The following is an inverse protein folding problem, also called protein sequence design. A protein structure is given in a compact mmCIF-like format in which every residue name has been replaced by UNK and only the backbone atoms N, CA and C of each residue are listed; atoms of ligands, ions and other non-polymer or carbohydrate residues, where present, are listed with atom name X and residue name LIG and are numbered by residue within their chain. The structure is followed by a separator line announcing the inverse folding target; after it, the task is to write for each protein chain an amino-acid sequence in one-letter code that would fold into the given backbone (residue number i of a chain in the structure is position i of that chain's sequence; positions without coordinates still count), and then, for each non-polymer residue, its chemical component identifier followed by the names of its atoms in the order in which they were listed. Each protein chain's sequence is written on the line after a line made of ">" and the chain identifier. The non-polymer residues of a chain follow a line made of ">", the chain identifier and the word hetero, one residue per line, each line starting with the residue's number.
data_IF_156650074538
#
_entry.id   IF_156650074538
#
_cell.length_a   1.000
_cell.length_b   1.000
_cell.length_c   1.000
_cell.angle_alpha   90.00
_cell.angle_beta   90.00
_cell.angle_gamma   90.00
#
_symmetry.space_group_name_H-M   'P 1'
#
loop_
_entity.id
_entity.type
_entity.pdbx_description
1 polymer ?
#
# COMPACT_ATOMS: atom_id res chain seq x y z
N UNK A 1 -49.17 25.88 15.57
CA UNK A 1 -48.08 27.27 15.69
C UNK A 1 -47.41 26.76 14.57
N UNK A 2 -47.06 27.58 13.31
CA UNK A 2 -46.46 27.70 12.23
C UNK A 2 -44.65 27.84 12.60
N UNK A 3 -43.44 27.24 12.12
CA UNK A 3 -42.47 27.94 11.78
C UNK A 3 -42.36 27.44 10.33
N UNK A 4 -42.00 28.37 9.42
CA UNK A 4 -41.70 28.79 8.25
C UNK A 4 -40.37 28.32 7.65
N UNK A 5 -40.68 27.72 6.79
CA UNK A 5 -39.03 27.33 5.25
C UNK A 5 -38.14 28.61 5.05
N UNK A 6 -37.38 28.46 5.20
CA UNK A 6 -36.45 29.58 4.43
C UNK A 6 -35.82 28.98 3.91
N UNK A 7 -35.76 29.12 2.68
CA UNK A 7 -35.39 28.49 1.24
C UNK A 7 -34.46 29.39 0.63
N UNK A 8 -32.82 29.24 0.34
CA UNK A 8 -31.57 29.51 0.32
C UNK A 8 -31.53 29.33 -1.57
N UNK A 9 -31.50 30.43 -2.36
CA UNK A 9 -31.48 30.29 -3.37
C UNK A 9 -29.94 30.78 -3.89
N UNK A 10 -29.24 29.79 -4.11
CA UNK A 10 -27.57 30.27 -4.17
C UNK A 10 -28.08 29.95 -6.29
N UNK A 11 -27.18 31.35 -6.05
CA UNK A 11 -27.03 31.55 -7.85
C UNK A 11 -25.69 31.14 -8.69
N UNK A 12 -26.01 30.33 -9.51
CA UNK A 12 -24.39 30.29 -10.76
C UNK A 12 -24.57 31.52 -11.55
N UNK A 13 -23.35 31.45 -11.02
CA UNK A 13 -22.17 33.02 -12.10
C UNK A 13 -21.65 32.11 -12.97
N UNK A 14 -21.82 32.14 -14.45
CA UNK A 14 -21.37 31.39 -15.22
C UNK A 14 -19.85 32.56 -16.00
N UNK A 15 -19.27 32.61 -16.17
CA UNK A 15 -18.11 33.16 -16.16
C UNK A 15 -17.38 32.40 -17.55
N UNK A 16 -17.43 33.12 -18.65
CA UNK A 16 -17.32 32.64 -20.17
C UNK A 16 -15.82 33.16 -19.90
N UNK A 17 -14.72 33.07 -20.27
CA UNK A 17 -13.22 33.51 -20.87
C UNK A 17 -12.95 32.87 -22.31
N UNK A 18 -13.46 33.95 -23.10
CA UNK A 18 -12.52 33.82 -24.25
C UNK A 18 -11.62 34.17 -24.67
N UNK A 19 -10.19 33.31 -24.82
CA UNK A 19 -8.96 33.87 -24.50
C UNK A 19 -7.93 33.55 -26.61
N UNK A 20 -7.98 34.92 -27.18
CA UNK A 20 -7.33 34.96 -28.11
C UNK A 20 -6.09 33.78 -28.29
N UNK A 21 -6.32 33.36 -29.07
CA UNK A 21 -4.64 32.76 -30.10
C UNK A 21 -4.02 33.54 -30.77
N UNK A 22 -2.89 34.47 -30.47
CA UNK A 22 -2.00 34.68 -31.66
C UNK A 22 -0.88 33.65 -31.59
N UNK A 23 -0.66 33.25 -32.72
CA UNK A 23 0.39 32.66 -33.24
C UNK A 23 1.33 33.11 -33.80
N UNK A 24 2.79 33.51 -33.59
CA UNK A 24 3.85 34.40 -34.03
C UNK A 24 4.59 32.80 -34.40
N UNK A 25 4.89 33.24 -36.10
CA UNK A 25 6.06 32.49 -36.75
C UNK A 25 7.33 33.28 -36.71
N UNK A 26 8.25 32.19 -36.41
CA UNK A 26 9.50 32.81 -36.90
C UNK A 26 10.67 32.52 -37.37
N UNK A 27 10.55 32.97 -38.91
CA UNK A 27 11.50 32.29 -40.01
C UNK A 27 12.79 32.56 -39.92
N UNK A 28 13.92 32.00 -39.92
CA UNK A 28 15.06 31.82 -40.11
C UNK A 28 15.66 30.85 -41.08
N UNK A 29 16.15 31.59 -42.32
CA UNK A 29 16.95 31.06 -43.27
C UNK A 29 18.18 31.12 -42.89
N UNK A 30 18.88 30.15 -43.73
CA UNK A 30 20.06 29.96 -44.49
C UNK A 30 21.24 29.38 -44.25
N UNK A 31 21.28 28.24 -45.66
CA UNK A 31 22.36 27.98 -46.17
C UNK A 31 24.01 27.47 -45.53
N UNK A 32 24.21 26.08 -46.22
CA UNK A 32 25.77 25.28 -47.00
C UNK A 32 25.77 24.13 -47.02
N UNK A 33 25.62 24.15 -48.26
CA UNK A 33 26.08 22.75 -48.94
C UNK A 33 27.49 22.18 -48.27
N UNK A 34 27.74 21.05 -48.83
CA UNK A 34 28.27 20.15 -50.01
C UNK A 34 28.15 18.31 -49.18
N UNK A 35 28.10 17.77 -50.82
CA UNK A 35 28.18 16.43 -51.03
C UNK A 35 29.03 15.71 -50.70
N UNK A 36 28.73 14.80 -50.80
CA UNK A 36 29.67 13.26 -51.81
C UNK A 36 29.18 11.96 -51.79
N UNK A 37 29.22 11.41 -52.77
CA UNK A 37 28.18 10.50 -53.53
C UNK A 37 28.90 9.31 -52.87
N UNK A 38 28.51 8.26 -53.30
CA UNK A 38 28.77 6.23 -53.88
C UNK A 38 28.70 5.46 -52.73
N UNK A 39 28.05 4.14 -52.93
CA UNK A 39 28.09 3.43 -53.63
C UNK A 39 26.93 2.47 -53.59
N UNK A 40 25.67 2.39 -54.57
CA UNK A 40 25.11 0.99 -54.67
C UNK A 40 25.44 -0.37 -54.51
N UNK A 41 24.74 -0.69 -53.62
CA UNK A 41 25.30 -2.68 -53.97
C UNK A 41 23.93 -3.27 -53.54
N UNK A 42 23.31 -3.60 -54.37
CA UNK A 42 21.78 -5.11 -54.15
C UNK A 42 22.44 -5.84 -54.17
N UNK A 43 21.73 -7.17 -53.05
CA UNK A 43 21.89 -8.19 -53.98
C UNK A 43 20.67 -8.74 -52.82
N UNK A 44 19.83 -8.95 -53.51
CA UNK A 44 18.80 -9.59 -52.54
C UNK A 44 18.80 -11.40 -52.02
N UNK A 45 18.21 -11.54 -51.04
CA UNK A 45 17.98 -12.80 -50.94
C UNK A 45 17.00 -12.67 -49.45
N UNK A 46 15.43 -13.36 -50.24
CA UNK A 46 14.49 -14.25 -49.02
C UNK A 46 14.70 -14.72 -48.43
N UNK A 47 14.89 -14.56 -47.17
CA UNK A 47 14.52 -16.19 -46.83
C UNK A 47 13.09 -15.52 -45.09
N UNK A 48 12.05 -16.28 -45.10
CA UNK A 48 11.38 -16.19 -43.89
C UNK A 48 11.96 -17.04 -42.75
N UNK A 49 11.82 -16.32 -41.51
CA UNK A 49 11.32 -17.02 -40.72
C UNK A 49 10.96 -15.56 -39.45
N UNK A 50 9.20 -16.10 -39.21
CA UNK A 50 9.12 -15.65 -38.35
C UNK A 50 9.30 -15.94 -36.85
N UNK A 51 10.40 -15.58 -36.05
CA UNK A 51 10.26 -15.94 -35.05
C UNK A 51 9.49 -14.94 -34.52
N UNK A 52 8.43 -15.48 -33.63
CA UNK A 52 7.78 -15.32 -32.87
C UNK A 52 8.67 -14.46 -31.87
N UNK A 53 9.24 -13.28 -31.44
CA UNK A 53 9.47 -13.06 -30.61
C UNK A 53 8.74 -12.94 -29.19
N UNK A 54 8.73 -14.08 -28.62
CA UNK A 54 8.08 -14.48 -27.06
C UNK A 54 8.84 -13.12 -26.15
N UNK A 55 8.57 -12.26 -25.81
CA UNK A 55 9.02 -10.89 -24.95
C UNK A 55 9.19 -11.45 -23.86
N UNK A 56 10.23 -12.16 -23.44
CA UNK A 56 9.92 -12.42 -21.84
C UNK A 56 9.17 -11.16 -21.29
N UNK A 57 7.80 -11.10 -20.16
CA UNK A 57 7.64 -10.18 -20.07
C UNK A 57 8.16 -10.55 -18.51
N UNK A 58 9.09 -9.54 -18.04
CA UNK A 58 9.74 -9.44 -17.02
C UNK A 58 8.44 -9.91 -15.97
N UNK A 59 8.42 -11.00 -15.15
CA UNK A 59 7.38 -11.16 -14.35
C UNK A 59 7.58 -10.52 -12.53
N UNK A 60 6.44 -9.37 -12.72
CA UNK A 60 6.20 -8.88 -11.58
C UNK A 60 6.95 -9.66 -10.35
N UNK A 61 7.38 -9.58 -9.86
CA UNK A 61 7.75 -9.92 -7.96
C UNK A 61 7.38 -9.20 -6.95
N UNK A 62 7.17 -9.83 -6.13
CA UNK A 62 7.18 -8.91 -4.86
C UNK A 62 8.63 -8.43 -4.74
N UNK A 63 8.82 -7.18 -3.75
CA UNK A 63 9.91 -6.49 -4.30
C UNK A 63 11.10 -7.14 -3.21
N UNK A 64 10.37 -7.84 -2.37
CA UNK A 64 11.14 -8.67 -1.78
C UNK A 64 11.75 -9.67 -2.06
N UNK A 65 11.63 -10.20 -2.96
CA UNK A 65 12.14 -11.27 -4.04
C UNK A 65 10.99 -12.67 -3.88
N UNK A 66 10.23 -12.55 -2.82
CA UNK A 66 8.95 -13.34 -2.22
C UNK A 66 8.14 -14.04 -3.40
N UNK A 67 7.65 -14.84 -3.68
CA UNK A 67 6.44 -15.10 -4.80
C UNK A 67 5.43 -14.75 -3.96
N UNK A 68 4.94 -14.94 -2.84
CA UNK A 68 3.72 -14.76 -2.03
C UNK A 68 4.60 -13.71 -0.91
N UNK A 69 3.97 -12.54 -0.72
CA UNK A 69 4.11 -11.70 1.03
C UNK A 69 3.44 -12.28 1.39
N UNK A 70 3.77 -12.69 2.96
CA UNK A 70 3.31 -12.73 4.17
C UNK A 70 2.90 -11.30 4.77
N UNK A 71 1.89 -10.79 4.78
CA UNK A 71 1.72 -9.38 5.12
C UNK A 71 1.23 -9.47 6.40
N UNK A 72 1.73 -9.26 8.04
CA UNK A 72 1.35 -9.69 8.92
C UNK A 72 0.11 -7.92 9.46
N UNK A 73 -1.32 -8.22 9.42
CA UNK A 73 -2.30 -7.33 9.80
C UNK A 73 -2.30 -6.76 11.12
N UNK A 74 -1.53 -5.77 11.10
CA UNK A 74 -1.30 -4.85 12.12
C UNK A 74 -0.64 -5.64 13.50
N UNK A 75 0.41 -6.67 12.76
CA UNK A 75 1.35 -7.69 13.16
C UNK A 75 0.75 -8.89 13.24
N UNK A 76 0.59 -9.84 14.15
CA UNK A 76 -0.01 -10.80 14.48
C UNK A 76 -0.68 -10.80 15.46
N UNK A 77 -1.87 -10.26 14.81
CA UNK A 77 -2.89 -9.63 15.42
C UNK A 77 -3.95 -10.46 15.73
N UNK A 78 -4.10 -11.63 15.51
CA UNK A 78 -5.03 -12.77 15.81
C UNK A 78 -4.23 -13.45 17.51
N UNK A 79 -3.40 -13.34 17.20
CA UNK A 79 -2.56 -13.59 19.00
C UNK A 79 -2.27 -12.71 20.01
N UNK A 80 -1.89 -11.75 19.59
CA UNK A 80 -1.57 -10.77 20.28
C UNK A 80 -2.47 -9.28 20.51
N UNK A 81 -2.57 -8.23 20.93
CA UNK A 81 -2.71 -6.78 21.10
C UNK A 81 -1.98 -6.33 19.26
N UNK A 82 -3.35 -6.29 18.36
CA UNK A 82 -3.08 -5.00 17.58
C UNK A 82 -2.13 -3.63 17.63
N UNK A 83 -1.28 -3.89 16.87
CA UNK A 83 -0.59 -2.72 16.95
C UNK A 83 0.31 -2.11 17.86
N UNK A 84 0.86 -3.23 18.72
CA UNK A 84 1.50 -3.14 19.65
C UNK A 84 3.29 -3.90 19.42
N UNK A 85 3.71 -3.68 20.27
CA UNK A 85 4.89 -4.36 20.13
C UNK A 85 4.89 -6.11 20.27
N UNK A 86 3.88 -6.37 21.07
CA UNK A 86 3.71 -7.78 21.42
C UNK A 86 3.16 -8.44 19.95
N UNK A 87 2.24 -7.73 19.14
CA UNK A 87 1.79 -8.24 17.79
C UNK A 87 3.14 -8.36 16.67
N UNK A 88 4.28 -7.11 16.93
CA UNK A 88 4.97 -7.20 15.95
C UNK A 88 6.12 -7.93 16.23
N UNK A 89 6.38 -8.34 17.30
CA UNK A 89 7.25 -8.87 17.80
C UNK A 89 7.02 -10.50 17.50
N UNK A 90 5.71 -11.02 17.48
CA UNK A 90 5.17 -12.15 17.47
C UNK A 90 5.57 -12.19 15.78
N UNK A 91 4.96 -11.29 14.90
CA UNK A 91 4.90 -11.43 13.67
C UNK A 91 6.27 -11.59 12.91
N UNK A 92 7.24 -10.70 13.32
CA UNK A 92 8.33 -10.32 12.91
C UNK A 92 9.55 -11.46 13.39
N UNK A 93 10.02 -11.78 14.88
CA UNK A 93 10.65 -12.46 15.86
C UNK A 93 10.46 -13.52 15.28
N UNK A 94 9.30 -13.88 15.95
CA UNK A 94 8.81 -15.95 16.05
C UNK A 94 8.15 -16.68 14.96
N UNK A 95 7.44 -15.26 14.20
CA UNK A 95 7.28 -15.89 12.45
C UNK A 95 8.01 -15.57 11.32
N UNK A 96 8.35 -14.74 11.02
CA UNK A 96 9.20 -13.95 10.28
C UNK A 96 8.31 -14.15 8.92
N UNK A 97 7.33 -12.50 9.17
CA UNK A 97 6.20 -12.56 8.22
C UNK A 97 7.04 -11.50 7.50
N UNK A 98 6.59 -11.59 5.89
CA UNK A 98 7.57 -11.05 5.47
C UNK A 98 7.34 -9.21 5.23
N UNK A 99 6.51 -8.80 5.92
CA UNK A 99 5.97 -7.40 6.44
C UNK A 99 5.36 -6.91 7.36
N UNK A 100 5.40 -6.32 8.37
CA UNK A 100 4.66 -5.88 9.19
C UNK A 100 4.36 -4.50 8.82
N UNK A 101 2.50 -5.06 9.13
CA UNK A 101 1.68 -3.52 8.66
C UNK A 101 1.28 -2.73 9.78
N UNK A 102 1.19 -1.84 9.36
CA UNK A 102 1.11 -0.05 10.49
C UNK A 102 0.04 0.65 9.86
N UNK A 103 -1.36 0.89 10.62
CA UNK A 103 -1.70 1.85 10.26
C UNK A 103 -1.79 3.23 10.74
N UNK A 104 -1.57 4.43 10.70
CA UNK A 104 -0.83 5.55 10.96
C UNK A 104 -2.16 6.29 11.12
N UNK A 105 -2.09 6.68 12.76
CA UNK A 105 -3.22 7.74 13.14
C UNK A 105 -1.91 9.32 13.68
N UNK A 106 -2.97 10.14 14.09
CA UNK A 106 -1.73 11.32 14.56
C UNK A 106 -1.74 12.31 15.58
N UNK A 107 -1.65 11.92 16.66
CA UNK A 107 -1.88 12.76 17.84
C UNK A 107 -1.75 14.35 17.76
N UNK A 108 -2.51 14.91 18.67
CA UNK A 108 -2.80 16.51 18.79
C UNK A 108 -1.68 17.25 18.75
N UNK A 109 -0.51 16.41 19.46
CA UNK A 109 1.14 17.34 19.23
C UNK A 109 1.68 16.92 17.76
N UNK A 110 0.71 16.49 16.76
CA UNK A 110 1.59 15.57 15.58
C UNK A 110 2.49 14.45 15.76
N UNK A 111 2.31 13.74 16.70
CA UNK A 111 3.41 12.14 16.49
C UNK A 111 2.51 11.12 15.87
N UNK A 112 3.23 10.46 14.86
CA UNK A 112 2.50 9.56 13.79
C UNK A 112 2.31 8.27 14.91
N UNK A 113 1.28 8.00 15.35
CA UNK A 113 1.75 6.63 16.10
C UNK A 113 0.57 5.57 15.38
N UNK A 114 0.65 4.26 15.34
CA UNK A 114 0.06 3.16 15.27
C UNK A 114 -1.34 2.46 16.03
N UNK A 115 -2.42 3.00 15.07
CA UNK A 115 -3.66 2.94 15.55
C UNK A 115 -5.00 2.58 14.29
N UNK A 116 -5.65 1.97 13.98
CA UNK A 116 -6.92 1.56 12.91
C UNK A 116 -7.62 2.72 13.22
N UNK A 117 -8.20 2.85 13.96
CA UNK A 117 -9.35 3.86 13.95
C UNK A 117 -9.00 4.82 14.73
N UNK A 118 -10.23 5.95 13.76
CA UNK A 118 -9.65 7.47 14.41
C UNK A 118 -10.01 7.42 15.98
N UNK A 119 -10.77 6.54 16.95
CA UNK A 119 -10.58 7.02 18.40
C UNK A 119 -9.47 5.83 19.02
N UNK A 120 -9.59 6.10 20.42
CA UNK A 120 -8.86 4.73 20.65
C UNK A 120 -9.97 4.10 21.46
N UNK A 121 -11.16 4.17 21.26
CA UNK A 121 -12.12 3.30 22.22
C UNK A 121 -11.98 1.71 21.78
N UNK A 122 -11.64 1.49 20.84
CA UNK A 122 -12.03 -0.21 20.63
C UNK A 122 -10.40 -0.73 20.88
N UNK A 123 -9.37 -0.19 21.24
CA UNK A 123 -8.55 -1.44 21.68
C UNK A 123 -7.34 -1.08 22.70
N UNK A 124 -8.22 0.22 22.91
CA UNK A 124 -7.65 0.76 24.34
C UNK A 124 -8.54 0.79 25.76
N UNK A 125 -8.10 1.41 26.74
CA UNK A 125 -9.00 1.27 28.16
C UNK A 125 -9.42 2.83 28.16
N UNK A 126 -9.11 4.12 26.58
CA UNK A 126 -9.62 5.09 26.93
C UNK A 126 -11.02 5.41 25.85
N UNK A 127 -11.22 6.64 25.66
CA UNK A 127 -12.46 6.99 24.57
C UNK A 127 -11.77 8.60 24.02
N UNK A 128 -12.51 8.87 22.79
CA UNK A 128 -12.59 9.71 22.04
C UNK A 128 -11.24 9.68 20.80
N UNK A 129 -10.86 10.68 20.20
CA UNK A 129 -10.28 10.44 19.02
C UNK A 129 -9.09 10.80 19.46
N UNK A 130 -8.09 10.30 18.66
CA UNK A 130 -6.35 10.11 18.48
C UNK A 130 -6.28 11.51 18.75
N UNK A 131 -6.54 12.62 17.84
CA UNK A 131 -6.06 13.44 17.38
C UNK A 131 -6.37 14.67 18.22
N UNK A 132 -7.20 14.18 19.74
CA UNK A 132 -7.60 14.77 20.84
C UNK A 132 -6.58 14.45 22.06
N UNK A 133 -5.62 13.35 21.65
CA UNK A 133 -4.49 13.26 22.84
C UNK A 133 -3.59 13.81 22.27
N UNK A 134 -2.43 13.77 23.49
CA UNK A 134 -0.95 14.31 23.14
C UNK A 134 -0.69 13.38 23.37
N UNK A 135 0.83 13.31 22.58
CA UNK A 135 1.65 11.34 22.91
C UNK A 135 1.62 11.06 24.13
N UNK A 136 1.78 12.32 25.25
CA UNK A 136 2.19 12.24 26.47
C UNK A 136 0.60 11.42 26.93
N UNK A 137 -0.06 11.58 26.81
CA UNK A 137 -1.44 11.13 27.23
C UNK A 137 -1.82 10.08 26.43
N UNK A 138 -1.66 9.89 24.83
CA UNK A 138 -1.54 8.49 24.86
C UNK A 138 -1.08 7.67 25.20
N UNK A 139 0.09 7.64 25.60
CA UNK A 139 1.16 6.41 26.31
C UNK A 139 0.52 6.15 27.74
N UNK A 140 -0.30 6.95 28.17
CA UNK A 140 -1.27 6.21 29.77
C UNK A 140 -2.28 5.50 29.38
N UNK A 141 -2.42 5.16 27.81
CA UNK A 141 -3.44 4.11 27.78
C UNK A 141 -3.27 2.69 27.78
N UNK A 142 -4.18 2.18 28.26
CA UNK A 142 -3.78 0.61 28.05
C UNK A 142 -4.15 -0.39 26.76
N UNK A 143 -3.44 -0.28 25.70
CA UNK A 143 -4.10 -1.03 24.55
C UNK A 143 -3.62 -2.59 24.27
N UNK A 144 -3.36 -3.30 25.67
CA UNK A 144 -3.60 -4.86 25.60
C UNK A 144 -4.69 -5.59 26.83
N UNK A 145 -5.27 -5.19 27.44
CA UNK A 145 -6.25 -5.43 28.16
C UNK A 145 -7.07 -5.33 27.72
N UNK A 146 -8.19 -4.55 26.82
CA UNK A 146 -8.82 -5.33 25.71
C UNK A 146 -9.13 -6.48 24.87
N UNK A 147 -8.00 -6.77 24.38
CA UNK A 147 -7.23 -8.03 23.93
C UNK A 147 -7.88 -9.31 24.71
N UNK A 148 -7.17 -9.29 25.85
CA UNK A 148 -7.56 -10.13 26.66
C UNK A 148 -8.62 -10.83 26.97
N UNK A 149 -9.44 -9.93 27.21
CA UNK A 149 -10.75 -9.44 27.47
C UNK A 149 -11.93 -10.72 26.00
N UNK A 150 -11.72 -9.87 25.05
CA UNK A 150 -12.19 -10.24 24.07
C UNK A 150 -11.53 -11.65 23.33
N UNK A 151 -10.52 -12.09 23.41
CA UNK A 151 -9.80 -13.00 23.14
C UNK A 151 -9.19 -14.47 24.21
N UNK A 152 -9.83 -14.39 24.74
CA UNK A 152 -9.81 -15.54 26.13
C UNK A 152 -8.69 -16.35 26.06
N UNK A 153 -8.78 -17.00 24.62
CA UNK A 153 -8.04 -18.22 24.55
C UNK A 153 -6.29 -17.88 24.43
N UNK A 154 -5.86 -16.52 23.90
CA UNK A 154 -4.56 -15.95 23.44
C UNK A 154 -4.82 -14.92 24.34
N UNK A 155 -5.37 -14.58 25.93
CA UNK A 155 -5.27 -14.05 26.90
C UNK A 155 -4.09 -13.90 27.36
N UNK A 156 -2.91 -13.10 27.71
CA UNK A 156 -1.65 -12.94 28.55
C UNK A 156 -1.33 -11.99 29.34
N UNK A 157 -1.14 -12.10 30.95
CA UNK A 157 -1.03 -11.25 31.47
C UNK A 157 -0.11 -10.05 31.25
N UNK A 158 1.01 -10.17 30.38
CA UNK A 158 1.94 -9.31 30.27
C UNK A 158 1.22 -8.11 28.83
N UNK A 159 0.31 -8.74 28.23
CA UNK A 159 -0.61 -7.67 27.89
C UNK A 159 -0.88 -6.22 28.11
N UNK A 160 -1.31 -6.49 29.49
CA UNK A 160 -1.62 -5.45 30.92
C UNK A 160 -1.25 -4.56 30.80
N UNK A 161 -1.34 -3.29 30.23
CA UNK A 161 -0.49 -2.18 30.26
C UNK A 161 0.31 -2.04 29.30
N UNK A 162 0.30 -2.36 27.87
CA UNK A 162 0.45 -2.37 26.31
C UNK A 162 0.31 -1.02 26.04
N UNK A 163 1.24 -0.44 25.45
CA UNK A 163 1.29 0.75 24.87
C UNK A 163 1.16 1.01 23.41
N UNK A 164 0.25 1.98 23.18
CA UNK A 164 0.11 2.52 21.69
C UNK A 164 1.48 3.07 20.93
N UNK A 165 2.37 2.13 20.29
CA UNK A 165 3.67 3.03 19.83
C UNK A 165 3.28 3.69 18.60
N UNK A 166 4.28 4.96 18.84
CA UNK A 166 4.94 5.67 17.57
C UNK A 166 5.24 4.89 16.46
N UNK A 167 5.50 5.74 14.86
CA UNK A 167 6.27 5.11 13.97
C UNK A 167 7.86 5.09 14.50
N UNK A 168 8.65 6.38 15.07
CA UNK A 168 9.83 6.36 15.47
C UNK A 168 10.03 4.96 16.11
N UNK A 169 9.10 4.71 16.97
CA UNK A 169 9.49 3.52 18.23
C UNK A 169 9.20 2.45 17.45
N UNK A 170 8.79 2.16 16.29
CA UNK A 170 8.68 0.70 15.76
C UNK A 170 10.16 1.02 14.84
N UNK A 171 10.31 2.37 14.41
CA UNK A 171 11.60 1.93 13.15
C UNK A 171 12.47 1.82 14.28
N UNK A 172 12.68 2.40 15.54
CA UNK A 172 14.19 2.14 16.68
C UNK A 172 13.78 0.49 16.31
N UNK A 173 13.27 0.33 16.69
CA UNK A 173 13.06 -1.14 16.94
C UNK A 173 13.32 -2.07 16.32
N UNK A 174 13.07 -1.96 15.14
CA UNK A 174 13.40 -3.02 14.00
C UNK A 174 14.46 -2.82 13.02
N UNK A 175 14.60 -1.39 12.36
CA UNK A 175 15.49 -0.73 11.75
C UNK A 175 15.38 -1.25 10.37
N UNK A 176 16.33 -1.88 9.93
CA UNK A 176 15.99 -2.16 8.41
C UNK A 176 15.97 -3.57 8.65
N UNK A 177 15.93 -4.36 9.84
CA UNK A 177 15.98 -5.93 9.96
C UNK A 177 14.31 -6.32 9.50
N UNK A 178 13.49 -5.49 9.64
CA UNK A 178 12.19 -5.49 9.24
C UNK A 178 11.05 -5.02 8.38
N UNK A 179 10.86 -5.59 7.43
CA UNK A 179 9.98 -4.87 5.76
C UNK A 179 8.55 -4.30 6.89
N UNK A 180 8.01 -2.84 6.21
CA UNK A 180 7.19 -2.17 6.70
C UNK A 180 6.19 -1.86 5.83
N UNK A 181 4.84 -2.11 6.06
CA UNK A 181 3.55 -1.75 4.76
C UNK A 181 3.18 -1.36 5.67
N UNK A 182 2.73 0.40 5.40
CA UNK A 182 2.21 2.01 6.09
C UNK A 182 1.37 2.16 5.55
N UNK A 183 0.15 2.30 5.99
CA UNK A 183 -0.95 3.16 5.66
C UNK A 183 -1.26 4.27 6.41
N UNK A 184 -1.37 5.61 5.33
CA UNK A 184 -1.87 6.85 5.72
C UNK A 184 -3.55 6.86 6.03
N UNK A 185 -3.68 6.46 7.06
CA UNK A 185 -5.11 6.46 7.78
C UNK A 185 -5.72 7.93 7.83
N UNK A 186 -6.89 7.65 7.02
CA UNK A 186 -7.82 8.84 7.21
C UNK A 186 -6.85 10.56 7.12
N UNK A 187 -6.47 10.58 5.87
CA UNK A 187 -5.08 11.66 5.56
C UNK A 187 -6.13 13.07 5.99
N UNK A 188 -7.54 12.71 5.22
CA UNK A 188 -8.00 14.14 5.24
C UNK A 188 -7.78 14.66 6.84
N UNK A 189 -8.26 13.93 7.45
CA UNK A 189 -8.12 14.26 9.04
C UNK A 189 -6.72 15.05 9.71
N UNK A 190 -5.65 14.83 8.65
CA UNK A 190 -4.25 14.81 9.41
C UNK A 190 -3.61 15.60 8.13
N UNK A 191 -3.78 16.95 8.16
CA UNK A 191 -3.03 17.85 7.10
C UNK A 191 -1.41 17.68 7.63
N UNK A 192 -0.80 17.37 6.32
CA UNK A 192 0.58 16.90 6.57
C UNK A 192 1.33 15.39 6.95
N UNK A 193 0.32 14.75 6.91
CA UNK A 193 0.52 13.44 7.40
C UNK A 193 2.13 12.73 6.71
N UNK A 194 1.64 12.99 5.05
CA UNK A 194 2.60 11.88 4.05
C UNK A 194 3.95 12.62 4.45
N UNK A 195 4.11 14.07 4.38
CA UNK A 195 5.07 14.92 4.70
C UNK A 195 5.89 14.24 5.90
N UNK A 196 5.10 14.27 7.27
CA UNK A 196 5.79 13.80 8.31
C UNK A 196 6.12 12.22 8.12
N UNK A 197 5.37 11.37 7.71
CA UNK A 197 5.83 9.98 7.03
C UNK A 197 6.96 9.98 6.55
N UNK A 198 7.31 10.50 5.25
CA UNK A 198 8.61 10.82 4.43
C UNK A 198 9.67 11.02 5.68
N UNK A 199 9.30 12.17 6.16
CA UNK A 199 10.49 12.58 7.10
C UNK A 199 10.90 11.65 8.02
N UNK A 200 10.23 11.46 8.65
CA UNK A 200 10.32 9.82 9.51
C UNK A 200 10.95 8.45 8.66
N UNK A 201 10.45 8.56 7.94
CA UNK A 201 11.19 7.18 6.84
C UNK A 201 12.79 7.48 6.75
N UNK A 202 13.04 8.87 6.04
CA UNK A 202 14.42 9.24 6.01
C UNK A 202 15.44 9.67 7.37
N UNK A 203 14.67 10.40 8.20
CA UNK A 203 15.93 9.87 9.39
C UNK A 203 15.59 8.76 9.88
N UNK A 204 15.42 6.96 9.76
CA UNK A 204 15.49 6.07 9.75
C UNK A 204 15.79 5.45 8.69
N UNK A 205 17.02 6.07 7.60
CA UNK A 205 17.72 5.46 6.35
C UNK A 205 16.86 4.64 5.79
N UNK A 206 14.98 4.68 5.65
CA UNK A 206 14.49 3.79 5.06
C UNK A 206 14.00 4.33 3.14
N UNK A 207 14.28 5.38 2.85
CA UNK A 207 14.03 6.10 1.75
C UNK A 207 15.37 5.94 0.16
N UNK A 208 16.58 5.90 1.06
CA UNK A 208 17.58 5.29 0.08
C UNK A 208 17.49 4.26 -0.55
N UNK A 209 18.30 4.39 -1.83
CA UNK A 209 18.26 3.70 -3.55
C UNK A 209 17.49 2.23 -2.51
N UNK A 210 18.77 1.78 -1.81
CA UNK A 210 18.80 0.37 -1.22
C UNK A 210 17.24 0.08 -0.68
N UNK A 211 17.13 0.41 0.16
CA UNK A 211 15.91 -0.03 1.48
C UNK A 211 14.61 0.11 0.40
N UNK A 212 14.63 0.93 -0.08
CA UNK A 212 13.33 1.24 -1.92
C UNK A 212 13.20 0.07 -2.60
N UNK A 213 14.15 -0.44 -3.00
CA UNK A 213 14.62 -1.74 -4.00
C UNK A 213 14.34 -2.94 -3.38
N UNK A 214 15.03 -3.14 -2.30
CA UNK A 214 14.46 -4.06 -1.52
C UNK A 214 13.41 -4.40 -1.00
N UNK A 215 12.16 -3.33 -1.13
CA UNK A 215 11.22 -2.87 -0.37
C UNK A 215 10.87 -3.21 0.95
N UNK A 216 12.06 -2.19 2.02
CA UNK A 216 12.22 -1.91 3.24
C UNK A 216 10.48 -1.38 3.44
N UNK A 217 10.24 -0.52 2.70
CA UNK A 217 8.85 0.19 2.97
C UNK A 217 8.00 0.55 1.45
N UNK A 218 6.99 -0.51 1.64
CA UNK A 218 5.60 0.33 1.30
C UNK A 218 4.66 0.98 1.87
N UNK A 219 3.76 1.75 0.80
CA UNK A 219 3.11 2.55 1.22
C UNK A 219 1.77 2.53 1.01
N UNK A 220 0.73 2.42 1.70
CA UNK A 220 -1.05 2.20 1.24
C UNK A 220 -1.48 3.37 1.40
N UNK A 221 -2.93 3.69 1.10
CA UNK A 221 -3.56 4.14 1.45
C UNK A 221 -5.11 3.66 0.53
N UNK A 222 -6.64 3.97 1.00
CA UNK A 222 -7.37 4.44 0.50
C UNK A 222 -8.04 5.34 0.02
N UNK A 223 -6.92 6.51 0.22
CA UNK A 223 -6.92 7.81 -0.44
C UNK A 223 -6.26 7.77 -1.88
N UNK A 224 -7.06 8.00 -3.27
CA UNK A 224 -6.16 8.18 -4.37
C UNK A 224 -5.06 9.67 -3.64
N UNK A 225 -5.93 10.93 -3.47
CA UNK A 225 -5.47 12.00 -3.50
C UNK A 225 -3.77 11.87 -2.30
N UNK A 226 -3.69 11.38 -1.38
CA UNK A 226 -2.78 11.19 -0.44
C UNK A 226 -1.87 10.31 -1.16
N UNK A 227 -1.43 9.01 -2.28
CA UNK A 227 -1.20 8.19 -2.71
C UNK A 227 -0.17 9.33 -3.88
N UNK A 228 -1.17 10.05 -4.85
CA UNK A 228 -1.13 10.85 -5.66
C UNK A 228 0.02 12.41 -4.64
N UNK A 229 -0.49 12.50 -4.00
CA UNK A 229 0.79 13.68 -2.98
C UNK A 229 1.72 13.10 -2.79
N UNK A 230 1.75 11.66 -2.22
CA UNK A 230 3.21 10.68 -1.78
C UNK A 230 4.28 10.48 -3.57
N UNK A 231 3.31 10.42 -4.08
CA UNK A 231 4.56 10.08 -5.55
C UNK A 231 4.77 11.30 -5.86
N UNK A 232 4.01 12.76 -5.94
CA UNK A 232 4.88 14.02 -6.23
C UNK A 232 5.80 14.17 -4.69
N UNK A 233 5.60 14.18 -3.76
CA UNK A 233 6.65 14.39 -2.59
C UNK A 233 7.93 13.96 -2.78
N UNK A 234 7.75 12.23 -3.48
CA UNK A 234 9.09 11.32 -3.42
C UNK A 234 8.57 10.20 -4.61
N UNK A 235 9.18 10.30 -5.57
CA UNK A 235 8.52 9.29 -7.00
C UNK A 235 8.72 7.57 -6.54
N UNK A 236 10.22 7.65 -5.91
CA UNK A 236 10.95 6.51 -5.71
C UNK A 236 9.63 5.67 -4.59
N UNK A 237 9.44 6.09 -3.77
CA UNK A 237 8.63 5.25 -2.79
C UNK A 237 7.48 4.14 -2.87
N UNK A 238 7.41 3.11 -3.26
CA UNK A 238 6.80 2.31 -3.76
C UNK A 238 4.91 2.15 -3.21
N UNK A 239 4.05 2.53 -3.73
CA UNK A 239 2.78 2.73 -3.75
C UNK A 239 2.14 1.69 -3.95
N UNK A 240 1.15 1.58 -3.05
CA UNK A 240 -0.49 0.69 -3.14
C UNK A 240 -1.44 1.06 -2.93
N UNK A 241 -2.70 0.89 -3.92
CA UNK A 241 -3.84 1.63 -3.94
C UNK A 241 -4.66 0.22 -2.99
N UNK A 242 -5.23 1.25 -2.08
CA UNK A 242 -5.98 0.08 -1.35
C UNK A 242 -7.57 0.15 -1.92
N UNK A 243 -8.46 -0.74 -2.17
CA UNK A 243 -9.56 -0.92 -2.51
C UNK A 243 -10.74 -1.55 -1.58
N UNK A 244 -11.85 -0.36 -1.72
CA UNK A 244 -12.71 -0.80 -0.51
C UNK A 244 -13.57 -1.81 -1.35
N UNK A 245 -14.45 -2.30 -0.25
CA UNK A 245 -15.56 -3.57 -1.08
C UNK A 245 -16.55 -3.09 -1.76
N UNK A 246 -16.66 -3.48 -3.03
CA UNK A 246 -17.27 -3.65 -4.39
C UNK A 246 -16.55 -2.62 -5.17
N UNK A 247 -15.66 -1.67 -5.07
CA UNK A 247 -14.90 -0.81 -5.81
C UNK A 247 -14.33 -2.01 -6.81
N UNK A 248 -13.56 -2.90 -6.32
CA UNK A 248 -12.83 -3.43 -7.68
C UNK A 248 -14.30 -3.79 -8.98
N UNK A 249 -14.86 -4.29 -8.47
CA UNK A 249 -16.19 -5.01 -9.40
C UNK A 249 -16.52 -3.86 -10.27
N UNK A 250 -16.66 -2.41 -10.07
CA UNK A 250 -16.85 -1.25 -11.26
C UNK A 250 -15.50 -1.01 -11.61
N UNK A 251 -14.42 -1.43 -11.61
CA UNK A 251 -13.19 -1.24 -12.26
C UNK A 251 -12.73 -1.63 -14.12
N UNK A 252 -12.51 -1.43 -15.12
CA UNK A 252 -12.27 -1.72 -15.95
C UNK A 252 -10.57 -1.88 -15.94
N UNK A 253 -10.13 -2.17 -17.10
CA UNK A 253 -8.63 -2.39 -17.22
C UNK A 253 -8.35 -0.95 -17.41
N UNK A 254 -8.93 0.22 -17.97
CA UNK A 254 -8.71 1.42 -17.92
C UNK A 254 -8.41 1.91 -16.57
N UNK A 255 -8.86 1.87 -15.31
CA UNK A 255 -8.86 1.77 -14.31
C UNK A 255 -7.62 1.41 -13.66
N UNK A 256 -7.28 -0.35 -14.00
CA UNK A 256 -6.11 -0.19 -13.32
C UNK A 256 -4.46 0.04 -14.10
N UNK A 257 -4.99 0.64 -15.40
CA UNK A 257 -3.56 0.96 -16.16
C UNK A 257 -3.74 2.71 -15.69
N UNK A 258 -4.71 3.38 -15.08
CA UNK A 258 -4.59 4.54 -14.25
C UNK A 258 -3.74 4.06 -13.24
N UNK A 259 -3.81 3.48 -12.35
CA UNK A 259 -3.24 2.88 -10.49
C UNK A 259 -1.88 2.47 -11.24
N UNK A 260 -1.60 1.95 -12.21
CA UNK A 260 0.35 1.38 -12.46
C UNK A 260 0.83 3.02 -12.19
N UNK A 261 0.21 3.79 -12.92
CA UNK A 261 1.02 5.14 -13.04
C UNK A 261 1.51 5.92 -12.04
N UNK A 262 1.23 5.59 -10.87
CA UNK A 262 1.60 6.21 -9.91
C UNK A 262 1.70 4.77 -8.96
N UNK A 263 0.88 3.73 -8.64
CA UNK A 263 0.99 2.35 -7.47
C UNK A 263 1.76 1.52 -8.49
N UNK A 264 2.62 0.30 -7.47
CA UNK A 264 2.80 -0.90 -7.69
C UNK A 264 1.74 -1.94 -7.75
N UNK A 265 0.93 -1.75 -7.12
CA UNK A 265 -0.04 -3.09 -6.53
C UNK A 265 -1.36 -2.01 -6.61
N UNK A 266 -2.43 -3.03 -5.87
CA UNK A 266 -3.33 -2.91 -5.10
C UNK A 266 -3.77 -3.46 -4.16
N UNK A 267 -4.57 -3.33 -3.28
CA UNK A 267 -5.15 -4.16 -1.97
C UNK A 267 -6.33 -4.12 -2.04
N UNK A 268 -7.07 -5.06 -2.80
CA UNK A 268 -8.53 -5.16 -2.36
C UNK A 268 -9.00 -5.61 -1.26
N UNK A 269 -10.29 -5.58 -1.31
CA UNK A 269 -11.21 -6.61 -0.06
C UNK A 269 -11.21 -7.97 -0.48
N UNK A 270 -11.09 -9.03 -0.48
CA UNK A 270 -10.13 -10.01 -0.65
C UNK A 270 -12.33 -11.13 -1.36
N UNK A 271 -13.16 -10.94 -0.70
CA UNK A 271 -14.19 -11.36 -0.96
C UNK A 271 -14.34 -10.55 -2.57
N UNK A 272 -13.88 -9.81 -3.63
CA UNK A 272 -14.33 -9.02 -4.23
C UNK A 272 -13.07 -9.77 -5.60
N UNK A 273 -12.23 -10.69 -5.12
CA UNK A 273 -11.52 -11.44 -5.85
C UNK A 273 -12.22 -12.26 -6.63
N UNK A 274 -11.90 -12.29 -8.10
CA UNK A 274 -12.03 -13.27 -8.72
C UNK A 274 -10.95 -13.81 -9.48
N UNK A 275 -10.65 -15.09 -10.10
CA UNK A 275 -9.61 -15.29 -11.08
C UNK A 275 -9.37 -14.43 -12.17
N UNK A 276 -10.37 -14.00 -12.76
CA UNK A 276 -10.28 -13.28 -13.98
C UNK A 276 -9.97 -11.85 -13.74
N UNK A 277 -10.38 -11.22 -12.50
CA UNK A 277 -9.77 -9.78 -11.97
C UNK A 277 -8.44 -9.87 -12.09
N UNK A 278 -8.11 -10.97 -11.14
CA UNK A 278 -6.39 -11.45 -10.54
C UNK A 278 -5.91 -11.07 -11.75
N UNK A 279 -5.98 -12.34 -13.15
CA UNK A 279 -5.78 -12.03 -13.86
C UNK A 279 -5.52 -10.51 -14.83
N UNK A 280 -6.46 -9.20 -14.89
CA UNK A 280 -6.94 -8.42 -15.50
C UNK A 280 -5.39 -7.22 -14.37
N UNK A 281 -5.88 -7.87 -13.43
CA UNK A 281 -4.66 -6.34 -12.36
C UNK A 281 -3.19 -7.06 -12.66
N UNK A 282 -3.03 -8.07 -12.91
CA UNK A 282 -1.91 -8.95 -13.73
C UNK A 282 -1.08 -8.39 -14.99
N UNK A 283 -2.29 -8.24 -15.73
CA UNK A 283 -1.86 -7.55 -16.95
C UNK A 283 -1.55 -5.80 -17.23
N UNK A 284 -1.87 -5.11 -15.86
CA UNK A 284 -1.91 -3.99 -15.86
C UNK A 284 -0.54 -4.17 -14.88
N UNK A 285 0.27 -4.47 -14.94
CA UNK A 285 1.29 -5.17 -14.03
C UNK A 285 1.62 -4.56 -12.46
N UNK A 286 0.07 -4.88 -11.88
CA UNK A 286 -0.26 -5.13 -10.43
C UNK A 286 0.26 -5.86 -9.39
N UNK A 287 1.43 -5.59 -8.71
CA UNK A 287 0.96 -6.43 -7.46
C UNK A 287 -0.49 -6.71 -7.31
N UNK A 288 -0.73 -7.59 -6.47
CA UNK A 288 -2.35 -8.14 -6.05
C UNK A 288 -2.40 -8.42 -4.22
N UNK A 289 -2.44 -7.89 -3.36
CA UNK A 289 -2.03 -7.89 -1.99
C UNK A 289 -3.27 -7.59 -1.02
N UNK A 290 -4.87 -8.78 -1.35
CA UNK A 290 -5.98 -8.62 -0.61
C UNK A 290 -5.84 -8.79 1.01
N UNK A 291 -7.13 -7.44 1.66
CA UNK A 291 -6.94 -8.29 2.69
C UNK A 291 -8.51 -8.48 3.14
N UNK A 292 -8.90 -8.89 4.27
CA UNK A 292 -8.29 -8.91 5.80
C UNK A 292 -8.36 -10.89 5.41
N UNK A 293 -7.17 -11.75 4.91
CA UNK A 293 -7.57 -12.93 4.82
C UNK A 293 -7.15 -13.76 5.78
N UNK A 294 -8.03 -14.62 6.96
CA UNK A 294 -7.90 -15.29 7.95
C UNK A 294 -8.26 -16.87 7.62
N UNK A 295 -8.88 -17.07 7.07
CA UNK A 295 -9.03 -18.65 6.39
C UNK A 295 -8.10 -19.24 5.64
N UNK A 296 -7.93 -20.57 5.93
CA UNK A 296 -6.49 -21.19 5.27
C UNK A 296 -7.01 -21.56 3.91
N UNK A 297 -8.50 -21.88 3.91
CA UNK A 297 -9.07 -22.15 2.41
C UNK A 297 -8.92 -20.42 1.71
N UNK A 298 -9.32 -19.83 1.72
CA UNK A 298 -9.40 -18.18 1.03
C UNK A 298 -7.73 -18.22 0.46
N UNK A 299 -7.03 -18.38 1.37
CA UNK A 299 -5.55 -18.05 1.74
C UNK A 299 -5.07 -19.17 0.28
N UNK A 300 -5.82 -20.43 0.17
CA UNK A 300 -5.22 -21.28 -0.79
C UNK A 300 -6.18 -20.97 -2.05
N UNK A 301 -7.12 -20.37 -2.17
CA UNK A 301 -7.93 -20.07 -3.03
C UNK A 301 -7.22 -19.31 -4.03
N UNK A 302 -7.17 -18.07 -3.27
CA UNK A 302 -6.68 -16.59 -3.67
C UNK A 302 -5.02 -17.25 -4.50
N UNK A 303 -4.09 -17.89 -3.63
CA UNK A 303 -2.86 -18.17 -4.24
C UNK A 303 -3.01 -19.35 -5.88
N UNK A 304 -4.26 -19.55 -5.76
CA UNK A 304 -4.59 -19.81 -7.24
C UNK A 304 -5.20 -19.16 -8.28
N UNK A 305 -5.84 -18.29 -7.60
CA UNK A 305 -5.80 -16.97 -8.62
C UNK A 305 -4.89 -15.96 -9.14
N UNK A 306 -3.84 -16.02 -8.60
CA UNK A 306 -2.23 -15.61 -8.50
C UNK A 306 -2.26 -14.70 -7.76
N UNK A 307 -2.31 -14.15 -6.91
CA UNK A 307 -2.31 -12.90 -5.82
C UNK A 307 -0.82 -13.13 -5.44
N UNK A 308 -0.31 -12.15 -5.19
CA UNK A 308 1.02 -11.70 -4.93
C UNK A 308 1.35 -11.68 -3.57
N UNK A 309 0.75 -11.82 -2.57
CA UNK A 309 0.62 -12.26 -1.15
C UNK A 309 -1.07 -11.56 -0.16
N UNK A 310 -1.12 -12.07 0.76
CA UNK A 310 -2.41 -11.70 1.63
C UNK A 310 -2.14 -10.82 2.69
N UNK A 311 -2.80 -9.82 3.12
CA UNK A 311 -3.01 -9.65 4.82
C UNK A 311 -3.48 -10.51 5.43
N UNK A 312 -2.70 -10.74 6.40
CA UNK A 312 -3.63 -11.56 7.87
C UNK A 312 -3.24 -11.39 8.97
N UNK A 313 -4.20 -11.85 10.00
CA UNK A 313 -3.85 -12.24 11.65
C UNK A 313 -3.05 -13.01 11.83
N UNK A 314 -3.09 -14.31 11.23
CA UNK A 314 -2.51 -15.59 11.34
C UNK A 314 -1.57 -15.58 9.94
N UNK A 315 -0.17 -14.78 10.39
CA UNK A 315 0.89 -15.04 9.20
C UNK A 315 1.94 -15.96 9.02
N UNK A 316 1.64 -17.10 10.73
CA UNK A 316 1.92 -18.47 10.49
C UNK A 316 1.46 -19.34 9.58
N UNK A 317 0.02 -19.03 9.92
CA UNK A 317 -1.10 -20.17 8.85
C UNK A 317 -0.88 -20.17 7.73
N UNK A 318 -0.41 -18.58 7.16
CA UNK A 318 -0.17 -18.67 5.26
C UNK A 318 0.83 -18.75 5.23
N UNK A 319 2.38 -18.92 6.07
CA UNK A 319 3.32 -19.14 5.67
C UNK A 319 3.71 -20.71 5.30
N UNK A 320 2.48 -21.41 6.38
CA UNK A 320 2.54 -22.87 6.61
C UNK A 320 2.26 -23.05 4.92
N UNK A 321 0.75 -22.67 4.19
CA UNK A 321 0.07 -22.68 3.26
C UNK A 321 1.53 -22.82 2.22
N UNK A 322 2.27 -21.36 2.01
CA UNK A 322 3.09 -21.01 1.20
C UNK A 322 4.01 -22.41 1.01
N UNK A 323 4.64 -22.67 2.22
CA UNK A 323 6.14 -24.01 2.50
C UNK A 323 4.71 -25.24 1.75
N UNK A 324 3.69 -25.64 2.15
CA UNK A 324 3.34 -26.92 1.62
C UNK A 324 3.18 -26.60 -0.19
N UNK A 325 2.53 -25.52 -0.71
CA UNK A 325 2.66 -25.22 -1.96
C UNK A 325 3.72 -25.35 -2.82
N UNK A 326 5.29 -24.94 -2.14
CA UNK A 326 6.12 -25.25 -2.33
C UNK A 326 6.85 -26.58 -2.59
N UNK A 327 6.61 -27.15 -1.70
CA UNK A 327 6.92 -28.93 -1.79
C UNK A 327 6.29 -29.98 -2.50
N UNK A 328 5.05 -29.25 -2.63
CA UNK A 328 4.03 -30.32 -3.96
C UNK A 328 4.26 -29.84 -5.10
N UNK A 329 5.11 -29.03 -5.13
CA UNK A 329 6.00 -28.68 -6.47
C UNK A 329 7.01 -29.14 -7.18
N UNK A 330 7.74 -29.46 -5.86
CA UNK A 330 9.26 -29.67 -5.89
C UNK A 330 9.26 -31.23 -6.24
N UNK A 331 8.26 -32.19 -6.54
CA UNK A 331 7.52 -33.68 -6.30
C UNK A 331 7.08 -33.68 -7.32
N UNK A 332 6.53 -32.55 -8.42
CA UNK A 332 6.23 -33.06 -9.83
C UNK A 332 7.03 -32.29 -10.37
#
# INVERSE_FOLDING_TARGET
>A
MNHANKVIATTLATITLTGLCTTTAIEASGHGNNNAQHNVNTSNQQNGNSSQAHGNQKKIHNLTGEKFATIAHRGASGYAPEHTFFSYDKSHNAIGASYIEIDLQMTKDGHLVAMHDETVDRTTNGTGRVDQYTLKELKKLDAGSKFNSQNPQYANSNYKGAKVPTLDEILNRYGTDANYYIETKSPDVYPGMEEKLLNTLDKHQLLNNNSLKNGHVLVQSFSEESLLKMQKLNPAVPLIRLLDKGELTSMTQLNFNQIRQYAIGVGPEYTDLTKQNVKNLKKADLLVHPFTVNEPTDMKRLNEYGVDGVFTNYPDVYKQIISENEQQHKHK
#
